data_IF_346527132864
#
_entry.id   IF_346527132864
#
_cell.length_a   1.000
_cell.length_b   1.000
_cell.length_c   1.000
_cell.angle_alpha   90.00
_cell.angle_beta   90.00
_cell.angle_gamma   90.00
#
_symmetry.space_group_name_H-M   'P 1'
#
loop_
_entity.id
_entity.type
_entity.pdbx_description
1 polymer ?
#
# COMPACT_ATOMS: atom_id res chain seq x y z
N UNK A 1 81.74 -29.08 17.96
CA UNK A 1 81.50 -27.77 17.49
C UNK A 1 80.97 -26.98 17.58
N UNK A 2 81.17 -25.74 17.98
CA UNK A 2 79.99 -24.14 18.01
C UNK A 2 78.57 -24.28 18.53
N UNK A 3 77.84 -23.96 19.22
CA UNK A 3 78.17 -22.58 19.89
C UNK A 3 76.26 -21.99 20.26
N UNK A 4 76.00 -22.44 21.21
CA UNK A 4 75.67 -20.74 22.22
C UNK A 4 74.29 -20.45 21.37
N UNK A 5 73.36 -19.60 22.08
CA UNK A 5 73.45 -19.00 23.40
C UNK A 5 71.75 -18.17 23.30
N UNK A 6 70.49 -19.28 23.81
CA UNK A 6 69.95 -18.78 25.43
C UNK A 6 68.97 -17.41 25.94
N UNK A 7 68.24 -17.68 25.88
CA UNK A 7 67.60 -16.60 27.19
C UNK A 7 67.25 -14.96 26.75
N UNK A 8 66.40 -14.66 27.15
CA UNK A 8 65.32 -15.14 28.27
C UNK A 8 64.34 -13.39 27.94
N UNK A 9 63.37 -13.73 29.05
CA UNK A 9 62.25 -12.15 28.96
C UNK A 9 62.87 -11.10 30.20
N UNK A 10 62.30 -10.06 29.53
CA UNK A 10 62.14 -9.17 31.01
C UNK A 10 60.90 -8.23 30.48
N UNK A 11 60.28 -8.29 31.65
CA UNK A 11 58.62 -7.11 31.85
C UNK A 11 59.53 -5.84 31.92
N UNK A 12 58.94 -4.85 30.90
CA UNK A 12 58.81 -3.28 31.39
C UNK A 12 57.62 -2.53 30.66
N UNK A 13 56.49 -2.28 31.57
CA UNK A 13 55.47 -1.17 31.32
C UNK A 13 55.98 0.32 31.43
N UNK A 14 55.50 0.98 31.73
CA UNK A 14 54.35 1.60 31.08
C UNK A 14 54.77 3.20 30.04
N UNK A 15 53.96 3.46 29.01
CA UNK A 15 53.58 5.17 28.60
C UNK A 15 52.17 5.35 27.65
N UNK A 16 51.42 5.27 27.63
CA UNK A 16 50.41 6.65 27.00
C UNK A 16 49.93 5.79 24.97
N UNK A 17 48.93 5.20 25.10
CA UNK A 17 47.79 6.21 24.49
C UNK A 17 46.57 5.57 24.33
N UNK A 18 45.77 7.26 24.78
CA UNK A 18 44.30 7.20 24.80
C UNK A 18 43.80 6.85 23.09
N UNK A 19 42.80 6.35 23.24
CA UNK A 19 41.07 6.83 22.55
C UNK A 19 42.09 6.68 21.09
N UNK A 20 41.04 5.76 19.82
CA UNK A 20 39.12 6.12 19.93
C UNK A 20 38.88 5.04 18.64
N UNK A 21 37.95 4.89 19.00
CA UNK A 21 37.05 3.65 18.69
C UNK A 21 36.46 4.86 17.71
N UNK A 22 36.79 4.53 15.90
CA UNK A 22 35.81 5.25 14.77
C UNK A 22 34.71 4.90 14.69
N UNK A 23 33.33 5.19 15.16
CA UNK A 23 32.31 5.55 14.45
C UNK A 23 32.44 6.21 13.07
N UNK A 24 32.17 5.21 11.89
CA UNK A 24 31.57 5.77 10.47
C UNK A 24 30.48 6.21 10.32
N UNK A 25 30.67 7.51 10.44
CA UNK A 25 29.35 8.27 10.26
C UNK A 25 29.31 8.51 8.92
N UNK A 26 28.31 8.12 7.91
CA UNK A 26 27.80 8.31 6.52
C UNK A 26 27.68 9.83 6.52
N UNK A 27 28.66 10.69 6.09
CA UNK A 27 29.03 12.27 5.84
C UNK A 27 27.78 12.51 4.90
N UNK A 28 26.35 12.99 4.95
CA UNK A 28 25.74 13.84 4.11
C UNK A 28 26.39 14.95 3.82
N UNK A 29 27.21 15.57 2.44
CA UNK A 29 27.44 17.06 2.17
C UNK A 29 26.59 17.38 1.44
N UNK A 30 25.91 18.15 2.37
CA UNK A 30 25.11 19.38 2.33
C UNK A 30 25.67 20.70 1.64
N UNK A 31 25.24 20.68 0.73
CA UNK A 31 25.27 22.46 -0.02
C UNK A 31 24.39 23.41 0.48
N UNK A 32 25.19 23.95 1.31
CA UNK A 32 24.85 24.90 1.84
C UNK A 32 24.93 26.26 0.42
N UNK A 33 24.68 26.49 -0.05
CA UNK A 33 23.88 27.62 -0.95
C UNK A 33 23.51 28.84 -0.30
N UNK A 34 23.48 29.81 0.02
CA UNK A 34 22.87 30.98 0.67
C UNK A 34 22.06 31.67 -0.49
N UNK A 35 20.61 31.27 -1.05
CA UNK A 35 19.77 31.93 -2.04
C UNK A 35 18.93 33.39 -0.52
N UNK A 36 19.86 34.53 -1.09
CA UNK A 36 18.90 35.35 -0.61
C UNK A 36 16.92 35.01 -1.27
N UNK A 37 15.97 35.84 -0.53
CA UNK A 37 15.23 35.75 -0.99
C UNK A 37 14.87 37.07 -1.84
N UNK A 38 14.43 37.23 -2.97
CA UNK A 38 14.56 38.36 -4.01
C UNK A 38 12.71 37.76 -4.75
N UNK A 39 12.04 38.60 -4.11
CA UNK A 39 10.43 38.52 -4.46
C UNK A 39 10.61 38.80 -5.66
N UNK A 40 10.17 37.87 -6.83
CA UNK A 40 9.98 38.16 -8.01
C UNK A 40 8.91 38.10 -8.69
N UNK A 41 7.97 38.42 -9.39
CA UNK A 41 6.94 38.45 -10.29
C UNK A 41 6.25 37.10 -10.96
N UNK A 42 7.13 36.19 -10.90
CA UNK A 42 7.27 34.71 -11.74
C UNK A 42 6.61 33.89 -10.25
N UNK A 43 6.52 34.40 -9.29
CA UNK A 43 6.01 33.43 -7.96
C UNK A 43 4.99 34.10 -8.13
N UNK A 44 4.08 34.97 -8.43
CA UNK A 44 2.41 35.29 -8.91
C UNK A 44 2.32 34.82 -9.40
N UNK A 45 2.69 34.98 -10.66
CA UNK A 45 2.44 34.11 -11.87
C UNK A 45 2.20 32.65 -11.81
N UNK A 46 2.72 32.17 -11.28
CA UNK A 46 3.17 30.77 -11.04
C UNK A 46 2.05 30.60 -10.55
N UNK A 47 1.25 30.69 -9.10
CA UNK A 47 0.40 30.97 -8.50
C UNK A 47 -0.89 31.62 -8.81
N UNK A 48 -1.24 32.12 -9.43
CA UNK A 48 -1.89 32.56 -10.47
C UNK A 48 -2.82 31.79 -11.56
N UNK A 49 -1.56 30.75 -12.25
CA UNK A 49 -1.83 29.62 -13.39
C UNK A 49 -2.28 28.54 -12.43
N UNK A 50 -1.46 28.54 -11.40
CA UNK A 50 -2.34 27.06 -10.44
C UNK A 50 -3.77 27.49 -10.34
N UNK A 51 -4.39 28.82 -10.08
CA UNK A 51 -5.53 29.05 -9.66
C UNK A 51 -6.67 29.20 -11.23
N UNK A 52 -6.10 29.32 -12.18
CA UNK A 52 -6.28 29.62 -13.68
C UNK A 52 -6.68 28.30 -14.22
N UNK A 53 -6.32 26.87 -13.59
CA UNK A 53 -6.30 25.54 -14.58
C UNK A 53 -7.84 25.38 -13.98
N UNK A 54 -8.71 26.01 -13.61
CA UNK A 54 -10.01 26.03 -13.50
C UNK A 54 -11.15 26.52 -14.22
N UNK A 55 -11.52 25.74 -15.33
CA UNK A 55 -12.65 26.01 -16.01
C UNK A 55 -12.19 26.03 -17.89
N UNK A 56 -11.58 24.37 -17.85
CA UNK A 56 -11.53 24.03 -19.02
C UNK A 56 -12.86 23.54 -19.26
N UNK A 57 -13.79 22.86 -20.54
CA UNK A 57 -14.28 22.41 -20.92
C UNK A 57 -13.99 21.00 -20.35
N UNK A 58 -14.43 20.51 -19.23
CA UNK A 58 -14.25 19.30 -18.88
C UNK A 58 -14.77 17.80 -19.80
N UNK A 59 -13.64 17.43 -20.98
CA UNK A 59 -14.35 16.75 -21.79
C UNK A 59 -15.04 15.05 -20.79
N UNK A 60 -16.10 14.66 -21.77
CA UNK A 60 -17.00 13.56 -20.46
C UNK A 60 -16.06 12.72 -19.81
N UNK A 61 -15.83 13.27 -18.39
CA UNK A 61 -15.29 11.99 -17.70
C UNK A 61 -15.20 10.59 -18.03
N UNK A 62 -16.46 10.30 -18.68
CA UNK A 62 -16.36 8.26 -18.89
C UNK A 62 -15.85 8.18 -20.23
N UNK A 63 -15.43 9.31 -21.10
CA UNK A 63 -15.09 8.82 -22.65
C UNK A 63 -13.61 8.40 -22.01
N UNK A 64 -12.56 9.51 -21.29
CA UNK A 64 -11.77 9.02 -20.96
C UNK A 64 -10.82 7.39 -20.02
N UNK A 65 -12.23 7.39 -19.21
CA UNK A 65 -11.95 6.25 -18.62
C UNK A 65 -12.34 4.85 -19.49
N UNK A 66 -13.39 4.98 -20.52
CA UNK A 66 -13.31 3.96 -21.46
C UNK A 66 -12.38 3.92 -22.67
N UNK A 67 -11.40 5.39 -22.92
CA UNK A 67 -10.18 5.18 -23.44
C UNK A 67 -9.35 4.49 -22.81
N UNK A 68 -8.96 4.58 -21.58
CA UNK A 68 -8.38 3.83 -20.63
C UNK A 68 -8.27 2.42 -20.63
N UNK A 69 -9.37 1.82 -20.27
CA UNK A 69 -9.63 0.55 -20.23
C UNK A 69 -9.60 -0.10 -21.94
N UNK A 70 -9.48 0.52 -22.75
CA UNK A 70 -9.91 0.33 -24.19
C UNK A 70 -8.15 0.02 -24.75
N UNK A 71 -7.25 0.65 -24.30
CA UNK A 71 -6.06 0.76 -24.42
C UNK A 71 -4.88 -0.35 -23.61
N UNK A 72 -5.85 -0.31 -22.55
CA UNK A 72 -5.20 -1.28 -21.11
C UNK A 72 -4.35 -2.78 -21.98
N UNK A 73 -3.42 -3.05 -21.54
CA UNK A 73 -2.84 -4.18 -22.15
C UNK A 73 -3.51 -5.62 -21.26
N UNK A 74 -3.94 -6.37 -21.87
CA UNK A 74 -4.81 -7.89 -21.19
C UNK A 74 -4.61 -8.30 -20.16
N UNK A 75 -5.67 -8.09 -19.06
CA UNK A 75 -4.86 -8.63 -17.23
C UNK A 75 -4.54 -10.23 -17.88
N UNK A 76 -3.55 -10.49 -17.66
CA UNK A 76 -2.73 -11.51 -17.97
C UNK A 76 -3.78 -12.87 -16.92
N UNK A 77 -3.54 -12.71 -15.54
CA UNK A 77 -4.39 -13.83 -15.13
C UNK A 77 -6.16 -13.35 -14.90
N UNK A 78 -6.59 -12.64 -16.02
CA UNK A 78 -8.15 -12.13 -15.46
C UNK A 78 -9.53 -13.01 -15.25
N UNK A 79 -9.22 -14.15 -16.11
CA UNK A 79 -10.24 -14.85 -15.78
C UNK A 79 -10.27 -15.83 -14.26
N UNK A 80 -9.02 -16.00 -13.87
CA UNK A 80 -8.65 -16.80 -12.89
C UNK A 80 -8.98 -15.98 -11.50
N UNK A 81 -8.81 -14.58 -11.84
CA UNK A 81 -9.37 -13.36 -10.92
C UNK A 81 -10.41 -13.10 -10.87
N UNK A 82 -11.84 -13.56 -12.29
CA UNK A 82 -13.05 -13.36 -12.04
C UNK A 82 -13.29 -14.69 -11.11
N UNK A 83 -12.51 -16.22 -11.91
CA UNK A 83 -13.58 -17.27 -11.10
C UNK A 83 -13.31 -17.06 -9.26
N UNK A 84 -11.75 -16.89 -9.13
CA UNK A 84 -11.77 -16.86 -7.69
C UNK A 84 -12.83 -15.59 -7.05
N UNK A 85 -13.03 -14.81 -7.49
CA UNK A 85 -14.27 -13.34 -7.15
C UNK A 85 -15.36 -13.86 -6.78
N UNK A 86 -16.00 -14.46 -8.25
CA UNK A 86 -17.03 -15.23 -7.85
C UNK A 86 -17.36 -16.60 -6.45
N UNK A 87 -16.33 -17.11 -7.11
CA UNK A 87 -16.40 -18.51 -5.69
C UNK A 87 -16.39 -17.89 -4.36
N UNK A 88 -15.39 -16.44 -4.10
CA UNK A 88 -15.62 -15.90 -2.80
C UNK A 88 -16.74 -15.58 -2.47
N UNK A 89 -17.27 -14.57 -3.52
CA UNK A 89 -18.77 -13.84 -3.74
C UNK A 89 -20.18 -14.80 -3.03
N UNK A 90 -20.02 -15.66 -3.90
CA UNK A 90 -21.24 -17.10 -4.20
C UNK A 90 -21.16 -17.23 -2.61
N UNK A 91 -19.90 -17.56 -1.98
CA UNK A 91 -19.93 -18.24 -0.62
C UNK A 91 -20.37 -17.56 0.48
N UNK A 92 -19.83 -15.95 0.51
CA UNK A 92 -20.38 -14.88 1.68
C UNK A 92 -21.67 -14.95 1.20
N UNK A 93 -22.41 -14.96 -0.04
CA UNK A 93 -23.76 -14.70 -0.15
C UNK A 93 -24.42 -15.81 0.77
N UNK A 94 -24.12 -17.26 0.49
CA UNK A 94 -25.36 -18.60 1.38
C UNK A 94 -24.63 -18.13 2.76
N UNK A 95 -23.59 -18.07 3.04
CA UNK A 95 -22.98 -17.60 4.83
C UNK A 95 -24.27 -16.47 5.30
N UNK A 96 -24.87 -15.63 4.54
CA UNK A 96 -25.38 -14.60 4.47
C UNK A 96 -26.88 -14.74 4.66
N UNK A 97 -27.04 -15.92 3.97
CA UNK A 97 -28.50 -16.68 4.09
C UNK A 97 -28.75 -17.79 5.38
N UNK A 98 -27.67 -18.04 5.74
CA UNK A 98 -27.77 -18.92 6.92
C UNK A 98 -27.34 -18.40 8.50
N UNK A 99 -27.34 -17.30 8.64
CA UNK A 99 -27.04 -16.08 9.89
C UNK A 99 -26.99 -14.61 9.57
N UNK A 100 -26.03 -13.93 9.99
CA UNK A 100 -26.11 -12.30 10.10
C UNK A 100 -25.41 -12.07 8.95
N UNK A 101 -25.58 -10.60 8.22
CA UNK A 101 -25.27 -10.47 7.03
C UNK A 101 -23.61 -10.23 7.19
N UNK A 102 -22.63 -10.69 6.18
CA UNK A 102 -21.59 -10.49 6.38
C UNK A 102 -21.54 -9.54 5.55
N UNK A 103 -20.64 -8.64 6.42
CA UNK A 103 -19.82 -7.08 5.64
C UNK A 103 -18.66 -7.30 4.74
N UNK A 104 -18.38 -6.75 3.60
CA UNK A 104 -17.56 -7.44 2.57
C UNK A 104 -16.73 -5.76 2.79
N UNK A 105 -15.05 -5.97 2.92
CA UNK A 105 -14.54 -4.99 2.69
C UNK A 105 -13.32 -5.36 1.45
N UNK A 106 -12.85 -3.94 0.51
CA UNK A 106 -11.86 -4.51 -0.85
C UNK A 106 -10.56 -3.42 0.09
N UNK A 107 -9.63 -4.32 0.41
CA UNK A 107 -8.93 -3.38 0.96
C UNK A 107 -7.52 -3.20 -0.54
N UNK A 108 -7.39 -2.43 -0.67
CA UNK A 108 -6.22 -2.12 -1.62
C UNK A 108 -4.91 -1.50 -0.84
N UNK A 109 -3.69 -2.34 -1.22
CA UNK A 109 -2.42 -2.15 -0.44
C UNK A 109 -1.13 -2.19 -1.91
N UNK A 110 -0.01 -1.47 -1.22
CA UNK A 110 1.20 -1.35 -1.83
C UNK A 110 1.33 -0.27 -3.10
N UNK A 111 2.48 -0.45 -3.93
CA UNK A 111 1.95 0.86 -4.86
C UNK A 111 2.01 0.29 -6.20
N UNK A 112 1.60 0.84 -7.00
CA UNK A 112 1.55 0.30 -8.49
C UNK A 112 2.49 1.13 -9.16
N UNK A 113 3.28 0.22 -10.16
CA UNK A 113 4.41 0.72 -11.21
C UNK A 113 3.73 1.40 -12.68
N UNK A 114 4.23 2.30 -13.51
CA UNK A 114 4.06 2.31 -14.99
C UNK A 114 5.36 2.27 -15.28
N UNK A 115 4.83 1.39 -16.32
CA UNK A 115 6.03 0.78 -17.43
C UNK A 115 6.09 1.78 -17.99
N UNK A 116 7.64 1.76 -18.57
CA UNK A 116 8.18 3.20 -19.97
C UNK A 116 7.99 2.28 -21.11
N UNK A 117 7.95 0.81 -21.19
CA UNK A 117 8.21 -0.19 -22.31
C UNK A 117 7.15 -1.28 -22.48
N UNK A 118 6.11 -1.72 -23.36
CA UNK A 118 5.50 -2.45 -23.41
C UNK A 118 5.94 -4.14 -22.56
N UNK A 119 7.42 -4.23 -23.23
CA UNK A 119 8.53 -5.29 -23.04
C UNK A 119 9.39 -4.65 -21.69
N UNK A 120 8.23 -4.53 -21.04
CA UNK A 120 9.20 -3.56 -19.86
C UNK A 120 10.37 -4.08 -19.02
N UNK A 121 11.08 -2.65 -18.85
CA UNK A 121 12.44 -3.21 -18.68
C UNK A 121 12.70 -1.92 -17.18
N UNK A 122 12.38 -0.70 -17.86
CA UNK A 122 12.45 0.26 -16.94
C UNK A 122 10.78 0.97 -16.52
N UNK A 123 10.51 1.02 -15.20
CA UNK A 123 8.66 1.50 -14.96
C UNK A 123 9.14 2.80 -13.62
N UNK A 124 8.18 3.63 -13.27
CA UNK A 124 8.06 4.48 -12.36
C UNK A 124 6.98 3.57 -11.25
N UNK A 125 7.67 3.43 -10.14
CA UNK A 125 6.99 3.25 -8.86
C UNK A 125 6.48 4.22 -8.24
N UNK A 126 5.83 4.36 -7.45
CA UNK A 126 5.02 4.58 -6.51
C UNK A 126 5.46 4.25 -4.67
N UNK A 127 5.97 5.01 -3.91
CA UNK A 127 6.35 4.13 -3.29
C UNK A 127 5.91 3.84 -2.25
N UNK A 128 5.30 2.64 -1.47
CA UNK A 128 4.72 1.65 -0.35
C UNK A 128 4.98 0.52 -0.41
N UNK A 129 5.35 0.28 0.98
CA UNK A 129 5.33 -0.93 1.59
C UNK A 129 4.59 -1.94 1.78
N UNK A 130 3.24 -1.62 1.82
CA UNK A 130 1.93 -2.33 2.10
C UNK A 130 1.62 -2.49 3.68
N UNK A 131 2.80 -2.23 4.39
CA UNK A 131 2.06 -2.48 5.72
C UNK A 131 0.67 -2.09 6.64
N UNK A 132 0.37 -0.71 6.05
CA UNK A 132 -0.86 -0.46 6.21
C UNK A 132 -2.13 -1.19 6.11
N UNK A 133 -1.83 -1.37 5.04
CA UNK A 133 -3.26 -1.94 4.01
C UNK A 133 -3.00 -3.57 4.75
N UNK A 134 -2.05 -4.36 4.80
CA UNK A 134 -1.40 -5.82 5.60
C UNK A 134 -2.06 -6.25 6.72
N UNK A 135 -1.86 -4.79 7.69
CA UNK A 135 -2.39 -4.45 9.06
C UNK A 135 -3.57 -4.49 8.66
N UNK A 136 -4.42 -3.69 8.64
CA UNK A 136 -5.86 -3.19 8.14
C UNK A 136 -6.65 -4.77 8.40
N UNK A 137 -5.48 -5.41 7.12
CA UNK A 137 -6.89 -6.54 6.64
C UNK A 137 -6.97 -7.88 7.73
N UNK A 138 -6.03 -7.39 8.63
CA UNK A 138 -5.50 -8.56 9.66
C UNK A 138 -7.02 -8.14 11.08
N UNK A 139 -6.67 -6.49 11.18
CA UNK A 139 -7.95 -6.15 11.85
C UNK A 139 -9.47 -6.23 11.57
N UNK A 140 -9.57 -5.57 10.32
CA UNK A 140 -10.91 -6.55 9.56
C UNK A 140 -11.59 -7.39 9.62
N UNK A 141 -10.25 -8.80 9.40
CA UNK A 141 -11.12 -10.26 9.68
C UNK A 141 -11.39 -10.54 10.85
N UNK A 142 -10.42 -9.69 11.62
CA UNK A 142 -10.89 -9.78 13.63
C UNK A 142 -11.86 -9.25 13.73
N UNK A 143 -12.46 -8.10 13.22
CA UNK A 143 -13.81 -7.39 13.13
C UNK A 143 -14.97 -8.38 12.43
N UNK A 144 -15.03 -9.42 11.63
CA UNK A 144 -15.91 -10.18 10.96
C UNK A 144 -16.22 -9.62 9.89
N UNK A 145 -15.22 -9.15 8.99
CA UNK A 145 -15.33 -8.70 7.90
C UNK A 145 -14.82 -9.63 7.19
N UNK A 146 -15.72 -9.82 5.53
CA UNK A 146 -15.03 -10.89 4.49
C UNK A 146 -14.09 -9.95 3.90
N UNK A 147 -12.59 -10.19 3.23
CA UNK A 147 -11.80 -9.04 2.81
C UNK A 147 -11.19 -9.37 1.74
N UNK A 148 -11.70 -8.96 0.61
CA UNK A 148 -10.99 -9.13 -0.77
C UNK A 148 -9.30 -7.79 -0.54
N UNK A 149 -8.43 -8.59 -0.24
CA UNK A 149 -7.08 -8.24 0.00
C UNK A 149 -6.46 -7.76 -1.56
N UNK A 150 -6.56 -6.59 -2.16
CA UNK A 150 -5.36 -6.20 -3.47
C UNK A 150 -4.54 -5.49 -3.50
N UNK A 151 -3.88 -6.63 -3.79
CA UNK A 151 -2.00 -5.69 -3.49
C UNK A 151 -0.74 -6.16 -4.72
N UNK A 152 0.17 -4.88 -4.39
CA UNK A 152 1.31 -5.28 -5.05
C UNK A 152 2.02 -6.91 -4.83
N UNK A 153 2.38 -7.12 -5.82
CA UNK A 153 3.62 -8.23 -5.59
C UNK A 153 4.37 -7.95 -5.08
N UNK A 154 5.05 -8.61 -3.92
CA UNK A 154 6.70 -8.31 -3.42
C UNK A 154 6.11 -7.36 -2.05
N UNK A 155 4.96 -6.88 -1.91
CA UNK A 155 4.73 -5.55 -0.70
C UNK A 155 4.08 -6.53 0.45
N UNK A 156 3.81 -6.07 1.33
CA UNK A 156 3.73 -6.36 2.95
C UNK A 156 2.43 -7.58 2.55
N UNK A 157 2.31 -8.63 3.57
CA UNK A 157 1.06 -9.28 3.03
C UNK A 157 0.00 -9.34 4.34
N UNK A 158 -0.94 -9.59 4.81
CA UNK A 158 -1.56 -9.72 6.45
C UNK A 158 -1.04 -11.05 6.69
N UNK A 159 -0.52 -11.53 8.41
CA UNK A 159 0.14 -12.30 8.89
C UNK A 159 1.50 -12.44 8.58
N UNK A 160 1.97 -11.84 7.32
CA UNK A 160 3.85 -12.15 7.24
C UNK A 160 4.48 -10.58 7.45
N UNK A 161 3.76 -9.68 8.15
CA UNK A 161 4.37 -8.12 8.37
C UNK A 161 5.28 -8.67 9.52
N UNK A 162 5.48 -9.46 10.17
CA UNK A 162 6.14 -10.26 11.22
C UNK A 162 7.20 -11.03 11.17
N UNK A 163 7.37 -11.46 10.02
CA UNK A 163 8.49 -12.22 9.55
C UNK A 163 9.54 -11.43 9.14
N UNK A 164 10.51 -11.40 9.01
CA UNK A 164 11.87 -10.50 8.82
C UNK A 164 12.15 -10.13 7.43
N UNK A 165 12.60 -9.36 7.15
CA UNK A 165 12.88 -8.87 5.55
C UNK A 165 14.21 -9.80 5.59
N UNK A 166 14.85 -10.63 5.95
CA UNK A 166 16.32 -11.41 5.55
C UNK A 166 15.54 -13.03 5.22
N UNK A 167 16.48 -13.91 5.36
CA UNK A 167 16.24 -14.74 4.64
C UNK A 167 15.39 -15.25 5.08
N UNK A 168 14.37 -16.11 4.91
CA UNK A 168 12.97 -16.48 5.70
C UNK A 168 14.06 -18.11 5.97
N UNK A 169 14.73 -18.75 5.75
CA UNK A 169 15.58 -19.68 5.70
C UNK A 169 16.37 -19.45 7.14
N UNK A 170 16.30 -18.47 7.77
CA UNK A 170 16.71 -18.32 9.10
C UNK A 170 15.78 -18.83 10.29
N UNK A 171 14.99 -18.93 9.69
CA UNK A 171 13.65 -19.57 10.83
C UNK A 171 13.61 -20.93 10.83
N UNK A 172 14.29 -21.35 10.20
CA UNK A 172 13.75 -22.76 10.15
C UNK A 172 15.45 -24.19 10.43
N UNK A 173 15.04 -24.64 11.63
CA UNK A 173 15.68 -25.99 11.49
C UNK A 173 15.50 -27.24 10.90
N UNK A 174 15.93 -27.61 10.44
CA UNK A 174 15.70 -29.01 10.22
C UNK A 174 15.62 -30.14 11.39
N UNK A 175 14.98 -30.87 11.09
CA UNK A 175 15.28 -32.21 11.95
C UNK A 175 15.24 -33.50 11.16
N UNK A 176 16.13 -34.16 11.33
CA UNK A 176 16.52 -35.47 10.94
C UNK A 176 15.50 -36.61 10.44
N UNK A 177 14.19 -36.14 11.00
CA UNK A 177 13.11 -37.64 11.59
C UNK A 177 12.14 -37.54 9.89
N UNK A 178 12.66 -38.76 9.21
CA UNK A 178 12.41 -38.52 7.95
C UNK A 178 10.65 -39.96 8.12
N UNK A 179 9.63 -39.41 7.97
CA UNK A 179 8.76 -40.04 7.39
C UNK A 179 7.31 -39.21 6.73
N UNK A 180 7.67 -39.79 5.47
CA UNK A 180 6.88 -39.11 4.29
C UNK A 180 5.19 -39.15 4.08
N UNK A 181 5.22 -37.38 4.76
CA UNK A 181 4.50 -35.97 4.19
C UNK A 181 5.35 -35.10 3.99
N UNK A 182 5.69 -34.35 3.38
CA UNK A 182 6.59 -32.86 2.81
C UNK A 182 5.82 -31.79 3.70
N UNK A 183 5.74 -31.64 4.85
CA UNK A 183 5.72 -30.58 6.02
C UNK A 183 7.15 -30.95 6.35
N UNK A 184 8.41 -30.31 5.99
CA UNK A 184 9.53 -30.30 6.72
C UNK A 184 8.70 -29.91 8.44
N UNK A 185 9.39 -30.61 9.36
CA UNK A 185 9.14 -30.23 10.99
C UNK A 185 10.18 -29.05 10.83
N UNK A 186 9.70 -27.95 10.55
CA UNK A 186 10.18 -26.51 10.68
C UNK A 186 10.41 -26.00 12.28
N UNK A 187 11.47 -26.54 12.99
CA UNK A 187 11.58 -25.53 14.27
C UNK A 187 11.73 -24.34 14.17
N UNK A 188 11.06 -23.28 14.53
CA UNK A 188 11.59 -21.70 14.45
C UNK A 188 11.84 -21.15 15.66
N UNK A 189 12.88 -20.35 15.46
CA UNK A 189 14.10 -20.15 16.57
C UNK A 189 12.99 -19.59 17.78
N UNK A 190 13.72 -20.15 19.29
CA UNK A 190 12.91 -20.19 19.85
C UNK A 190 12.12 -18.25 20.69
N UNK A 191 12.75 -17.88 19.72
CA UNK A 191 12.82 -15.86 20.07
C UNK A 191 11.48 -15.21 19.53
N UNK A 192 11.57 -15.86 18.31
CA UNK A 192 10.19 -16.04 17.29
C UNK A 192 9.01 -17.06 17.11
N UNK A 193 9.44 -17.57 17.70
CA UNK A 193 8.14 -19.15 17.70
C UNK A 193 7.07 -18.77 17.88
N UNK A 194 6.72 -17.89 19.49
CA UNK A 194 5.69 -17.33 19.49
C UNK A 194 4.70 -16.84 18.47
N UNK A 195 5.05 -15.86 17.58
CA UNK A 195 4.68 -14.61 16.89
C UNK A 195 4.45 -15.37 15.77
N UNK A 196 5.26 -16.28 15.07
CA UNK A 196 5.21 -17.21 13.48
C UNK A 196 4.05 -18.24 14.29
N UNK A 197 4.01 -18.78 15.06
CA UNK A 197 2.71 -19.86 15.10
C UNK A 197 1.72 -19.15 15.30
N UNK A 198 1.60 -17.64 16.02
CA UNK A 198 0.38 -16.87 16.11
C UNK A 198 0.21 -16.72 14.66
N UNK A 199 0.90 -15.87 13.83
CA UNK A 199 0.92 -16.07 12.59
C UNK A 199 0.46 -16.94 11.68
N UNK A 200 0.46 -17.90 11.55
CA UNK A 200 0.66 -18.98 10.73
C UNK A 200 -1.14 -19.72 11.16
N UNK A 201 -1.23 -19.76 12.88
CA UNK A 201 -2.55 -20.02 13.31
C UNK A 201 -4.01 -19.07 12.43
N UNK A 202 -3.46 -18.07 12.60
CA UNK A 202 -4.59 -16.79 12.39
C UNK A 202 -4.84 -16.55 11.06
N UNK A 203 -3.59 -16.64 10.06
CA UNK A 203 -4.06 -16.76 8.39
C UNK A 203 -5.09 -18.15 8.13
N UNK A 204 -4.21 -19.40 8.78
CA UNK A 204 -4.69 -20.56 8.12
C UNK A 204 -6.58 -20.59 8.61
N UNK A 205 -6.94 -19.80 10.05
CA UNK A 205 -8.29 -19.50 10.65
C UNK A 205 -8.57 -18.84 9.31
N UNK A 206 -8.32 -17.97 8.70
CA UNK A 206 -8.80 -16.28 8.13
C UNK A 206 -9.38 -17.09 6.73
N UNK A 207 -8.35 -17.84 5.94
CA UNK A 207 -8.50 -18.76 4.61
C UNK A 207 -9.45 -19.99 4.88
N UNK A 208 -9.51 -20.79 6.07
CA UNK A 208 -10.16 -22.16 6.29
C UNK A 208 -11.84 -21.27 6.17
N UNK A 209 -12.28 -20.33 7.03
CA UNK A 209 -13.35 -19.47 7.41
C UNK A 209 -13.66 -18.86 5.96
N UNK A 210 -12.81 -18.80 5.06
CA UNK A 210 -13.01 -18.57 3.42
C UNK A 210 -13.34 -16.90 4.01
N UNK A 211 -12.87 -16.29 4.80
CA UNK A 211 -13.19 -14.48 4.85
C UNK A 211 -11.47 -13.48 3.86
N UNK A 212 -10.88 -14.58 3.44
CA UNK A 212 -9.54 -13.68 3.05
C UNK A 212 -9.32 -14.40 1.84
N UNK A 213 -9.34 -13.26 0.60
CA UNK A 213 -9.02 -13.35 -0.43
C UNK A 213 -8.06 -12.50 -1.04
N UNK A 214 -6.73 -13.42 -1.63
CA UNK A 214 -6.09 -12.42 -2.26
C UNK A 214 -5.97 -12.08 -3.62
N UNK A 215 -5.78 -10.95 -4.20
CA UNK A 215 -5.34 -10.72 -5.19
C UNK A 215 -4.32 -9.61 -5.86
N UNK A 216 -3.06 -10.69 -6.19
CA UNK A 216 -1.94 -9.27 -7.09
C UNK A 216 -2.25 -8.69 -7.79
N UNK A 217 -1.65 -7.28 -7.96
CA UNK A 217 -1.12 -6.48 -8.95
C UNK A 217 0.39 -6.01 -8.72
N UNK A 218 0.49 -5.69 -10.18
CA UNK A 218 1.64 -4.85 -10.24
C UNK A 218 1.81 -3.73 -11.21
N UNK A 219 1.07 -3.31 -12.05
CA UNK A 219 1.06 -2.28 -12.67
C UNK A 219 0.00 -1.30 -12.73
N UNK A 220 -0.32 -0.14 -13.02
CA UNK A 220 -1.72 0.87 -12.83
C UNK A 220 -2.74 0.24 -14.10
N UNK A 221 -2.23 -0.45 -14.98
CA UNK A 221 -3.33 -1.28 -15.80
C UNK A 221 -3.67 -2.56 -14.72
N UNK A 222 -3.31 -3.29 -14.28
CA UNK A 222 -3.78 -4.01 -13.73
C UNK A 222 -4.12 -3.75 -12.22
N UNK A 223 -4.07 -2.94 -11.93
CA UNK A 223 -4.45 -2.29 -10.24
C UNK A 223 -5.87 -1.85 -10.81
N UNK A 224 -6.15 -0.92 -11.82
CA UNK A 224 -7.66 -0.29 -12.32
C UNK A 224 -8.66 -1.70 -12.75
N UNK A 225 -7.97 -2.61 -13.72
CA UNK A 225 -8.34 -3.70 -13.76
C UNK A 225 -9.00 -4.48 -13.30
N UNK A 226 -8.30 -4.98 -11.95
CA UNK A 226 -8.95 -5.50 -10.83
C UNK A 226 -9.52 -4.57 -10.23
N UNK A 227 -9.75 -3.56 -10.00
CA UNK A 227 -10.48 -2.78 -8.85
C UNK A 227 -11.71 -2.53 -9.44
N UNK A 228 -12.16 -2.65 -11.41
CA UNK A 228 -13.29 -2.21 -11.81
C UNK A 228 -14.23 -3.80 -11.08
N UNK A 229 -12.89 -4.87 -12.10
CA UNK A 229 -13.86 -6.23 -11.50
C UNK A 229 -14.02 -6.42 -9.93
N UNK A 230 -13.38 -5.95 -8.90
CA UNK A 230 -14.14 -6.05 -7.68
C UNK A 230 -15.10 -5.47 -7.28
N UNK A 231 -14.95 -4.33 -7.87
CA UNK A 231 -16.61 -2.93 -7.74
C UNK A 231 -17.45 -3.48 -7.83
N UNK A 232 -17.04 -3.70 -9.55
CA UNK A 232 -18.73 -4.62 -9.98
C UNK A 232 -19.28 -6.00 -9.34
N UNK A 233 -18.11 -6.58 -8.63
CA UNK A 233 -18.86 -7.90 -8.31
C UNK A 233 -18.99 -7.72 -6.44
N UNK A 234 -18.82 -6.58 -6.14
CA UNK A 234 -19.24 -6.09 -4.62
C UNK A 234 -20.84 -5.55 -5.26
N UNK A 235 -21.18 -5.07 -5.78
CA UNK A 235 -22.19 -4.12 -6.40
C UNK A 235 -23.61 -4.91 -5.33
N UNK A 236 -23.84 -5.64 -5.09
CA UNK A 236 -24.90 -6.29 -4.96
C UNK A 236 -24.68 -6.28 -3.24
N UNK A 237 -23.55 -5.91 -2.62
CA UNK A 237 -23.67 -5.93 -1.42
C UNK A 237 -24.05 -4.46 -0.50
N UNK A 238 -23.94 -3.51 -1.52
CA UNK A 238 -24.60 -2.14 -1.39
C UNK A 238 -24.23 -1.64 -0.26
N UNK A 239 -24.70 -1.51 0.63
CA UNK A 239 -24.00 -0.60 2.20
C UNK A 239 -23.58 -1.46 2.70
N UNK A 240 -23.65 -2.86 2.90
CA UNK A 240 -22.46 -3.29 3.48
C UNK A 240 -21.11 -4.18 2.86
N UNK A 241 -20.66 -3.61 1.52
CA UNK A 241 -19.74 -3.10 1.27
C UNK A 241 -18.82 -2.05 1.43
N UNK A 242 -17.30 -2.17 1.60
CA UNK A 242 -16.32 -1.22 2.08
C UNK A 242 -15.42 -1.49 1.07
N UNK A 243 -14.98 -0.08 0.67
CA UNK A 243 -13.54 0.08 -0.22
C UNK A 243 -12.69 0.86 1.02
N UNK A 244 -11.22 0.36 1.43
CA UNK A 244 -10.34 0.72 2.01
C UNK A 244 -9.42 1.27 0.93
N UNK A 245 -9.35 2.07 0.42
CA UNK A 245 -8.03 2.63 -0.91
C UNK A 245 -6.67 2.87 -0.14
N UNK A 246 -6.14 2.33 0.35
CA UNK A 246 -4.64 2.21 0.70
C UNK A 246 -3.64 1.87 -0.01
N UNK A 247 -3.52 2.01 -1.27
CA UNK A 247 -2.39 1.45 -2.32
C UNK A 247 -1.89 3.35 -2.76
N UNK A 248 -0.57 3.27 -3.11
CA UNK A 248 -0.27 4.26 -3.76
C UNK A 248 -0.61 4.16 -5.33
N UNK A 249 -1.59 4.68 -5.54
CA UNK A 249 -1.56 4.68 -7.43
C UNK A 249 -0.92 5.85 -7.66
N UNK A 250 -0.62 5.14 -9.25
CA UNK A 250 0.70 6.35 -10.00
C UNK A 250 -0.86 7.46 -10.21
N UNK A 251 -0.62 8.35 -10.33
CA UNK A 251 -1.49 9.89 -10.76
C UNK A 251 -1.15 10.30 -12.60
N UNK A 252 0.38 9.84 -12.89
CA UNK A 252 0.54 9.77 -14.08
C UNK A 252 1.23 8.73 -14.32
N UNK A 253 0.63 8.24 -16.59
CA UNK A 253 0.89 7.28 -16.90
C UNK A 253 1.44 7.60 -18.22
N UNK A 254 1.89 6.35 -19.14
CA UNK A 254 2.26 6.11 -20.28
C UNK A 254 1.24 5.44 -20.80
N UNK A 255 0.17 5.89 -21.51
CA UNK A 255 -0.61 5.48 -22.40
C UNK A 255 -0.24 3.97 -23.26
N UNK A 256 -0.64 2.54 -23.34
CA UNK A 256 -0.21 1.53 -23.48
C UNK A 256 0.10 1.72 -25.28
N UNK A 257 -0.65 2.18 -25.96
CA UNK A 257 -0.79 2.65 -27.25
C UNK A 257 0.55 3.69 -27.85
N UNK A 258 0.59 4.68 -27.16
CA UNK A 258 2.20 5.01 -27.04
C UNK A 258 3.22 5.07 -26.91
N UNK A 259 3.08 3.82 -26.02
CA UNK A 259 4.44 3.16 -25.28
C UNK A 259 5.16 2.42 -26.47
N UNK A 260 6.34 2.38 -26.14
CA UNK A 260 8.03 2.08 -26.99
C UNK A 260 7.72 0.37 -26.33
N UNK A 261 7.33 -0.24 -27.68
CA UNK A 261 7.41 -1.58 -27.94
C UNK A 261 8.43 -2.47 -27.04
N UNK A 262 10.11 -1.87 -27.26
CA UNK A 262 11.30 -2.36 -26.59
C UNK A 262 11.69 -1.39 -25.94
N UNK A 263 12.75 -1.74 -25.39
CA UNK A 263 13.48 -1.06 -24.05
C UNK A 263 14.06 0.58 -24.72
N UNK A 264 13.66 1.13 -24.43
CA UNK A 264 14.38 2.62 -24.94
C UNK A 264 15.72 2.83 -24.79
N UNK A 265 16.46 3.24 -26.01
CA UNK A 265 17.98 2.92 -26.21
C UNK A 265 18.36 4.35 -25.34
N UNK A 266 19.87 4.11 -25.00
CA UNK A 266 20.74 5.90 -24.15
C UNK A 266 21.42 6.31 -24.72
N UNK A 267 21.60 5.95 -26.39
CA UNK A 267 22.71 6.17 -27.52
C UNK A 267 22.13 7.59 -27.82
N UNK A 268 20.73 8.41 -27.74
CA UNK A 268 20.43 9.08 -28.58
C UNK A 268 20.32 10.56 -27.85
N UNK A 269 20.75 10.26 -26.30
CA UNK A 269 20.78 11.68 -25.52
C UNK A 269 19.85 12.12 -24.44
N UNK A 270 19.67 12.70 -23.66
CA UNK A 270 18.51 12.74 -22.94
C UNK A 270 17.23 12.01 -23.40
N UNK A 271 16.92 11.63 -22.05
CA UNK A 271 14.99 11.25 -22.60
C UNK A 271 14.09 11.64 -21.87
N UNK A 272 13.50 12.47 -22.87
CA UNK A 272 11.89 12.81 -22.62
C UNK A 272 11.41 11.81 -22.59
N UNK A 273 10.64 12.99 -21.19
CA UNK A 273 8.92 11.19 -21.22
C UNK A 273 7.93 11.93 -21.25
N UNK A 274 6.29 11.92 -22.08
CA UNK A 274 5.56 12.39 -21.93
C UNK A 274 4.75 11.97 -21.25
N UNK A 275 3.82 11.80 -19.74
CA UNK A 275 2.81 11.07 -19.11
C UNK A 275 1.92 12.12 -19.54
N UNK A 276 0.77 11.19 -19.30
CA UNK A 276 -0.64 11.41 -19.32
C UNK A 276 -1.12 11.12 -18.08
N UNK A 277 -2.19 12.51 -17.46
CA UNK A 277 -2.55 11.76 -16.33
C UNK A 277 -4.30 10.68 -16.37
N UNK A 278 -4.03 9.84 -15.32
CA UNK A 278 -4.72 8.68 -14.83
C UNK A 278 -6.01 9.21 -14.97
N UNK A 279 -6.58 8.64 -15.21
CA UNK A 279 -8.66 9.01 -15.13
C UNK A 279 -9.29 9.13 -13.92
N UNK A 280 -10.38 9.89 -13.39
CA UNK A 280 -10.23 10.36 -12.60
C UNK A 280 -11.11 8.84 -11.42
N UNK A 281 -10.81 7.72 -11.81
CA UNK A 281 -11.27 6.53 -11.21
C UNK A 281 -12.38 6.59 -9.67
N UNK A 282 -11.72 7.05 -9.39
CA UNK A 282 -12.54 6.93 -7.28
C UNK A 282 -13.89 8.01 -8.49
N UNK A 283 -14.44 8.60 -9.15
CA UNK A 283 -15.47 9.05 -9.57
C UNK A 283 -16.29 8.30 -10.31
N UNK A 284 -15.85 7.08 -10.77
CA UNK A 284 -16.69 6.09 -11.56
C UNK A 284 -17.00 5.13 -10.51
N UNK A 285 -16.27 4.94 -9.30
CA UNK A 285 -15.91 4.22 -8.37
C UNK A 285 -17.57 4.37 -7.77
N UNK A 286 -17.61 5.57 -7.24
CA UNK A 286 -18.98 6.20 -6.61
C UNK A 286 -20.44 6.58 -7.13
N UNK A 287 -20.06 6.08 -8.45
CA UNK A 287 -21.05 6.67 -9.40
C UNK A 287 -21.89 5.39 -10.10
N UNK A 288 -20.74 4.28 -10.37
CA UNK A 288 -21.31 3.57 -11.67
C UNK A 288 -21.21 1.93 -11.19
N UNK A 289 -19.96 2.07 -10.35
CA UNK A 289 -19.34 0.47 -10.30
C UNK A 289 -20.16 0.29 -8.98
N UNK A 290 -20.18 0.90 -7.66
CA UNK A 290 -20.19 0.73 -6.31
C UNK A 290 -20.69 1.68 -5.88
N UNK A 291 -21.84 2.31 -6.04
CA UNK A 291 -22.58 3.35 -5.54
C UNK A 291 -23.03 3.57 -4.05
N UNK A 292 -23.81 2.31 -3.79
CA UNK A 292 -24.04 2.39 -2.24
C UNK A 292 -23.06 2.12 -1.66
N UNK A 293 -21.57 1.69 -1.80
CA UNK A 293 -20.72 1.22 -1.30
C UNK A 293 -20.00 2.12 -0.66
N UNK A 294 -19.69 2.08 0.92
CA UNK A 294 -18.72 2.58 1.92
C UNK A 294 -17.37 3.19 1.25
N UNK A 295 -17.21 3.96 1.03
CA UNK A 295 -15.56 3.99 0.41
C UNK A 295 -14.76 5.23 1.54
N UNK A 296 -13.37 5.08 1.41
CA UNK A 296 -12.64 5.39 2.54
C UNK A 296 -11.49 5.45 1.13
N UNK A 297 -10.70 6.94 1.29
CA UNK A 297 -9.31 6.49 0.79
C UNK A 297 -8.48 7.32 1.44
N UNK A 298 -6.84 7.81 1.03
CA UNK A 298 -5.80 7.74 1.82
C UNK A 298 -5.60 8.98 0.97
N UNK A 299 -4.91 10.37 1.56
CA UNK A 299 -4.53 11.29 1.15
C UNK A 299 -2.81 11.16 2.02
N UNK A 300 -1.67 10.87 1.09
CA UNK A 300 -0.25 11.48 1.62
C UNK A 300 0.12 12.68 1.19
N UNK A 301 0.90 13.34 2.11
CA UNK A 301 1.42 14.30 1.94
C UNK A 301 2.50 14.52 2.87
N UNK A 302 3.64 15.48 2.13
CA UNK A 302 4.92 16.22 2.59
C UNK A 302 4.81 17.17 3.31
N UNK A 303 3.89 18.47 2.95
CA UNK A 303 3.57 19.60 3.42
C UNK A 303 2.09 19.00 4.15
N UNK A 304 2.30 19.76 5.74
CA UNK A 304 0.89 19.47 6.45
C UNK A 304 0.09 20.62 6.34
N UNK A 305 0.68 21.77 5.49
CA UNK A 305 -0.19 22.73 5.44
C UNK A 305 -1.17 22.74 3.99
N UNK A 306 -0.93 21.65 3.15
CA UNK A 306 -1.94 21.34 2.59
C UNK A 306 -2.78 20.17 2.46
N UNK A 307 -2.36 19.12 3.62
CA UNK A 307 -2.62 17.92 3.90
C UNK A 307 -4.33 17.93 3.82
N UNK A 308 -4.63 18.61 4.77
CA UNK A 308 -6.29 18.61 4.98
C UNK A 308 -7.55 19.22 4.09
N UNK A 309 -6.19 20.63 3.57
CA UNK A 309 -6.88 21.05 2.07
C UNK A 309 -7.34 20.30 1.10
N UNK A 310 -6.77 19.02 0.59
CA UNK A 310 -6.62 18.21 0.14
C UNK A 310 -7.46 17.29 -0.21
N UNK A 311 -7.52 16.44 1.50
CA UNK A 311 -8.43 15.71 2.38
C UNK A 311 -9.99 16.48 2.06
N UNK A 312 -10.06 17.79 2.35
CA UNK A 312 -11.40 17.86 2.04
C UNK A 312 -11.91 18.15 0.70
N UNK A 313 -10.77 18.09 0.03
CA UNK A 313 -10.97 18.16 -1.52
C UNK A 313 -11.66 17.26 -2.33
N UNK A 314 -10.73 15.68 -1.99
CA UNK A 314 -11.20 14.60 -2.17
C UNK A 314 -12.19 13.99 -1.81
N UNK A 315 -12.85 14.36 -0.43
CA UNK A 315 -14.34 14.53 -0.21
C UNK A 315 -15.25 14.76 -0.84
N UNK A 316 -15.04 16.28 -1.30
CA UNK A 316 -16.18 16.94 -2.41
C UNK A 316 -15.84 16.24 -3.17
N UNK A 317 -14.99 16.14 -4.42
CA UNK A 317 -14.60 16.00 -5.40
C UNK A 317 -15.10 14.65 -5.55
N UNK A 318 -14.72 13.45 -4.94
CA UNK A 318 -15.57 12.38 -5.58
C UNK A 318 -16.75 11.72 -4.61
N UNK A 319 -16.48 12.36 -3.63
CA UNK A 319 -17.61 11.93 -2.46
C UNK A 319 -17.64 10.91 -1.75
N UNK A 320 -15.79 11.05 -1.40
CA UNK A 320 -16.10 9.88 -0.51
C UNK A 320 -16.31 9.90 1.55
N UNK A 321 -17.09 9.26 2.00
CA UNK A 321 -17.18 8.84 3.15
C UNK A 321 -16.32 9.27 4.08
N UNK A 322 -14.82 8.83 3.58
CA UNK A 322 -13.71 9.47 4.37
C UNK A 322 -12.71 9.24 3.94
N UNK A 323 -11.95 10.63 4.06
CA UNK A 323 -10.72 10.48 3.77
C UNK A 323 -9.48 10.25 5.35
N UNK A 324 -8.87 9.42 5.11
CA UNK A 324 -7.62 9.03 6.03
C UNK A 324 -6.41 9.91 5.53
N UNK A 325 -6.29 11.26 6.11
CA UNK A 325 -5.15 12.12 5.79
C UNK A 325 -3.85 11.63 6.33
N UNK A 326 -2.46 11.70 5.75
CA UNK A 326 -1.15 11.13 6.89
C UNK A 326 -0.17 12.04 6.12
N UNK A 327 0.62 12.51 7.21
CA UNK A 327 2.12 13.23 6.78
C UNK A 327 3.26 11.77 6.94
N UNK A 328 3.49 11.93 5.42
CA UNK A 328 5.03 10.94 5.02
C UNK A 328 6.08 10.95 6.04
N UNK A 329 6.14 12.02 6.99
CA UNK A 329 7.28 12.00 8.43
C UNK A 329 6.57 11.54 9.40
N UNK A 330 5.27 11.07 9.63
CA UNK A 330 4.37 10.74 10.82
C UNK A 330 3.75 9.51 10.67
N UNK A 331 3.13 8.93 9.11
CA UNK A 331 2.20 8.32 9.31
C UNK A 331 2.58 7.06 9.92
N UNK A 332 3.16 5.95 10.47
CA UNK A 332 3.57 5.11 11.24
C UNK A 332 2.62 5.75 13.00
N UNK A 333 3.22 6.48 12.90
CA UNK A 333 2.88 7.07 14.24
C UNK A 333 1.43 8.33 14.40
N UNK A 334 0.78 8.77 13.23
CA UNK A 334 -0.40 9.39 13.70
C UNK A 334 -1.22 9.57 11.91
N UNK A 335 -2.45 9.30 12.01
CA UNK A 335 -3.17 10.18 10.82
C UNK A 335 -4.46 10.77 11.64
N UNK A 336 -4.98 11.41 10.24
CA UNK A 336 -6.46 12.44 10.65
C UNK A 336 -7.57 11.44 9.55
N UNK A 337 -8.23 11.18 10.56
CA UNK A 337 -9.20 10.89 9.77
C UNK A 337 -10.35 12.31 9.66
N UNK A 338 -10.92 12.29 8.60
CA UNK A 338 -11.38 13.54 8.06
C UNK A 338 -12.91 12.75 7.42
N UNK A 339 -14.04 13.85 7.96
CA UNK A 339 -15.49 13.44 7.44
C UNK A 339 -16.48 14.34 7.60
N UNK A 340 -17.42 14.45 6.79
CA UNK A 340 -18.29 16.02 6.89
C UNK A 340 -18.44 16.08 7.81
N UNK A 341 -17.52 17.32 8.19
CA UNK A 341 -17.42 18.42 9.64
C UNK A 341 -17.15 17.62 10.73
N UNK A 342 -15.98 16.67 10.30
CA UNK A 342 -15.18 16.11 11.70
C UNK A 342 -13.70 15.88 11.11
N UNK A 343 -13.09 16.15 11.89
CA UNK A 343 -11.48 15.62 12.28
C UNK A 343 -11.63 14.48 13.31
N UNK A 344 -10.72 13.27 13.15
CA UNK A 344 -10.62 13.17 14.04
C UNK A 344 -8.75 12.36 14.37
N UNK A 345 -7.96 12.69 15.24
CA UNK A 345 -6.28 12.41 15.10
C UNK A 345 -6.82 10.80 15.40
N UNK A 346 -6.18 10.00 15.16
CA UNK A 346 -5.62 8.54 15.24
C UNK A 346 -4.25 8.02 15.65
N UNK A 347 -3.90 8.43 17.16
CA UNK A 347 -2.54 8.25 16.83
C UNK A 347 -2.16 6.77 17.64
N UNK A 348 -1.03 6.55 17.42
CA UNK A 348 -0.42 5.15 18.03
C UNK A 348 -0.26 5.18 19.76
N UNK A 349 -0.63 4.46 20.66
CA UNK A 349 -0.34 4.47 22.00
C UNK A 349 0.97 4.01 22.19
N UNK A 350 1.55 2.81 21.93
CA UNK A 350 2.91 2.26 22.31
C UNK A 350 3.23 1.65 21.18
N UNK A 351 4.90 1.38 20.93
CA UNK A 351 5.99 0.49 20.15
C UNK A 351 5.12 -0.73 19.61
N UNK A 352 4.40 -1.15 20.44
CA UNK A 352 3.58 -2.79 20.57
C UNK A 352 1.87 -2.88 20.22
N UNK A 353 1.52 -1.76 19.76
CA UNK A 353 0.49 -1.44 19.31
C UNK A 353 0.27 -1.17 17.59
N UNK A 354 -0.55 -1.32 16.95
CA UNK A 354 -0.52 -1.08 15.42
C UNK A 354 -1.37 0.29 15.99
N UNK A 355 -1.16 1.42 14.91
CA UNK A 355 -2.51 2.12 14.79
C UNK A 355 -3.25 2.03 13.95
N UNK A 356 -3.36 0.83 13.04
CA UNK A 356 -5.09 0.43 12.80
C UNK A 356 -5.43 -0.41 13.38
N UNK A 357 -5.09 -0.82 14.24
CA UNK A 357 -6.14 -1.73 15.28
C UNK A 357 -7.51 -0.41 15.45
N UNK A 358 -6.81 0.93 15.98
CA UNK A 358 -7.74 1.89 16.97
C UNK A 358 -8.38 2.48 15.28
N UNK A 359 -7.71 2.77 14.10
CA UNK A 359 -8.16 3.37 12.91
C UNK A 359 -9.59 2.25 12.70
N UNK A 360 -8.90 0.74 12.58
CA UNK A 360 -10.12 0.21 11.52
C UNK A 360 -11.67 0.00 12.93
N UNK A 361 -11.07 -0.02 14.36
CA UNK A 361 -12.41 0.02 14.99
C UNK A 361 -13.46 1.39 14.75
N UNK A 362 -12.39 2.37 14.30
CA UNK A 362 -13.12 3.68 14.27
C UNK A 362 -14.18 3.82 12.61
N UNK A 363 -13.42 3.31 11.65
CA UNK A 363 -14.26 2.98 10.55
C UNK A 363 -15.36 1.99 10.64
N UNK A 364 -15.01 0.71 11.38
CA UNK A 364 -16.16 -0.48 11.77
C UNK A 364 -17.49 0.49 12.36
N UNK A 365 -17.34 1.29 12.84
CA UNK A 365 -18.59 1.83 13.76
C UNK A 365 -18.95 3.34 13.01
N UNK A 366 -18.11 3.51 11.95
CA UNK A 366 -18.92 4.56 10.92
C UNK A 366 -19.49 3.71 10.21
N UNK A 367 -18.83 2.53 9.68
CA UNK A 367 -19.36 1.87 9.14
C UNK A 367 -20.88 1.43 8.84
N UNK A 368 -20.77 0.85 9.96
CA UNK A 368 -22.36 0.22 10.98
C UNK A 368 -23.10 1.34 10.89
N UNK A 369 -22.91 2.31 11.01
CA UNK A 369 -23.96 3.55 11.11
C UNK A 369 -24.48 3.79 9.59
N UNK A 370 -23.43 3.92 8.60
CA UNK A 370 -23.87 4.01 7.53
C UNK A 370 -24.84 3.03 6.89
N UNK A 371 -25.02 1.82 7.22
CA UNK A 371 -26.01 0.31 7.24
C UNK A 371 -27.09 1.09 7.40
N UNK A 372 -26.95 1.41 9.25
CA UNK A 372 -28.37 2.12 9.58
C UNK A 372 -28.82 2.98 9.58
N UNK A 373 -28.38 3.51 8.38
CA UNK A 373 -28.93 4.95 8.43
C UNK A 373 -29.44 4.58 6.26
N UNK A 374 -29.01 3.32 5.85
CA UNK A 374 -29.74 3.38 4.42
C UNK A 374 -28.88 3.35 3.63
N UNK A 375 -27.63 4.07 4.08
CA UNK A 375 -26.72 4.80 2.21
C UNK A 375 -27.01 6.44 2.43
N UNK A 376 -26.86 7.40 2.79
CA UNK A 376 -26.95 9.01 2.50
C UNK A 376 -26.28 9.23 1.52
#
# INVERSE_FOLDING_TARGET
MGGASSRRAVDDNPKKKKKTEGKKRDQYVTFGGLFRAVDSPLRQDFLARIMDSRNGPEAPQESNVKSFFNSAPPLRDGDLICNKLKEFMDRISLSSENGSPVRVVCVTSGGTTVPLEQRCVRYIDNFSSGHRGAASTEYFVKAGYAVIFVYRRGSCQPYCRYLPQDSFLEFFDLTEDSTIQVYCILQVCQSHATMVKKAIRDYRKAVEEGLLLKIPFTTIFEYLQILQMVAKSMSWTATRGMFYLAAAVSDFYVPWESMAEHKIQSAAGPLDMRLTQVPKMLSVLRKEWAPSAFCISFKLETDPGILLQKADMAMRKYGMHVVVANELATYKEEVIIVTKGRRTAVRRHNKETDLEEQLVYLLDEMHYEYIKQGGA
#
